data_IF_119756431379
#
_entry.id   IF_119756431379
#
_cell.length_a   1.000
_cell.length_b   1.000
_cell.length_c   1.000
_cell.angle_alpha   90.00
_cell.angle_beta   90.00
_cell.angle_gamma   90.00
#
_symmetry.space_group_name_H-M   'P 1'
#
loop_
_entity.id
_entity.type
_entity.pdbx_description
1 polymer ?
#
# COMPACT_ATOMS: atom_id res chain seq x y z
N UNK A 1 29.25 17.09 2.17
CA UNK A 1 29.88 16.90 0.61
C UNK A 1 28.80 18.53 -0.22
N UNK A 2 29.31 18.91 -1.37
CA UNK A 2 29.19 19.49 -2.05
C UNK A 2 27.81 19.28 -3.05
N UNK A 3 26.46 19.96 -2.95
CA UNK A 3 25.53 19.36 -3.99
C UNK A 3 25.70 18.65 -4.89
N UNK A 4 27.38 19.72 -5.64
CA UNK A 4 27.95 18.83 -7.24
C UNK A 4 28.46 17.47 -6.65
N UNK A 5 29.12 17.31 -5.88
CA UNK A 5 29.49 15.85 -5.80
C UNK A 5 28.90 14.60 -5.13
N UNK A 6 27.54 15.54 -5.18
CA UNK A 6 26.19 14.20 -4.67
C UNK A 6 25.53 13.96 -6.46
N UNK A 7 25.68 15.02 -7.02
CA UNK A 7 24.89 14.50 -8.12
C UNK A 7 25.61 14.10 -9.06
N UNK A 8 26.78 13.25 -9.08
CA UNK A 8 27.75 12.14 -9.49
C UNK A 8 28.35 10.55 -8.27
N UNK A 9 27.44 10.82 -7.38
CA UNK A 9 27.44 9.52 -6.60
C UNK A 9 27.09 8.41 -7.40
N UNK A 10 27.57 7.04 -7.84
CA UNK A 10 27.41 6.31 -8.34
C UNK A 10 26.70 5.30 -7.48
N UNK A 11 26.35 3.72 -7.97
CA UNK A 11 25.28 2.98 -6.72
C UNK A 11 26.37 2.08 -6.39
N UNK A 12 27.63 1.87 -6.51
CA UNK A 12 29.10 1.18 -6.03
C UNK A 12 29.44 2.69 -5.07
N UNK A 13 29.98 3.49 -5.09
CA UNK A 13 30.00 4.57 -4.58
C UNK A 13 29.17 4.72 -3.26
N UNK A 14 27.65 4.74 -3.57
CA UNK A 14 26.60 4.89 -2.32
C UNK A 14 27.10 3.88 -1.36
N UNK A 15 26.93 2.40 -2.47
CA UNK A 15 26.70 0.98 -1.09
C UNK A 15 28.29 0.93 -0.15
N UNK A 16 29.42 1.76 -1.15
CA UNK A 16 30.38 1.21 -0.24
C UNK A 16 30.45 2.28 0.79
N UNK A 17 29.34 3.04 0.97
CA UNK A 17 29.40 4.18 2.39
C UNK A 17 29.21 3.47 2.85
N UNK A 18 30.25 3.20 4.24
CA UNK A 18 29.59 2.75 5.83
C UNK A 18 28.36 3.42 6.75
N UNK A 19 27.27 2.92 6.68
CA UNK A 19 26.18 2.61 7.53
C UNK A 19 26.19 3.90 8.29
N UNK A 20 27.21 4.60 9.10
CA UNK A 20 27.21 5.54 9.79
C UNK A 20 27.49 7.15 9.07
N UNK A 21 28.12 6.79 7.86
CA UNK A 21 28.12 7.77 7.26
C UNK A 21 26.90 8.52 6.91
N UNK A 22 25.67 7.60 6.84
CA UNK A 22 24.14 7.87 6.14
C UNK A 22 23.56 8.83 7.10
N UNK A 23 23.96 9.17 8.51
CA UNK A 23 23.54 10.03 9.53
C UNK A 23 23.82 11.10 8.86
N UNK A 24 24.73 11.64 8.00
CA UNK A 24 25.63 12.95 7.69
C UNK A 24 24.45 13.54 6.83
N UNK A 25 23.68 12.72 6.10
CA UNK A 25 23.02 13.47 5.01
C UNK A 25 21.66 13.52 5.24
N UNK A 26 21.39 15.01 4.54
CA UNK A 26 19.62 15.49 5.17
C UNK A 26 19.07 15.39 3.77
N UNK A 27 17.92 15.97 3.75
CA UNK A 27 16.55 15.66 2.66
C UNK A 27 17.33 16.66 1.53
N UNK A 28 18.04 17.09 1.67
CA UNK A 28 18.28 18.31 0.36
C UNK A 28 19.62 17.61 -0.26
N UNK A 29 20.45 16.91 0.37
CA UNK A 29 21.29 15.93 -0.24
C UNK A 29 20.63 14.64 -0.54
N UNK A 30 19.45 13.41 0.06
CA UNK A 30 19.24 12.64 -0.56
C UNK A 30 18.90 13.32 -2.49
N UNK A 31 17.63 14.28 -2.07
CA UNK A 31 17.17 14.86 -3.09
C UNK A 31 18.29 14.87 -4.33
N UNK A 32 19.44 15.65 -4.31
CA UNK A 32 20.23 16.04 -5.11
C UNK A 32 21.01 14.79 -5.65
N UNK A 33 21.05 13.46 -4.82
CA UNK A 33 21.49 12.26 -5.73
C UNK A 33 20.89 11.89 -6.70
N UNK A 34 21.50 11.24 -7.78
CA UNK A 34 20.67 10.38 -8.73
C UNK A 34 19.90 9.69 -8.53
N UNK A 35 19.49 9.39 -9.15
CA UNK A 35 17.98 7.88 -8.65
C UNK A 35 18.77 6.19 -8.88
N UNK A 36 19.87 6.32 -9.84
CA UNK A 36 20.65 5.28 -10.19
C UNK A 36 21.52 5.08 -9.05
N UNK A 37 21.87 5.75 -8.33
CA UNK A 37 22.25 5.45 -6.84
C UNK A 37 22.24 4.57 -6.30
N UNK A 38 20.93 5.02 -5.73
CA UNK A 38 19.83 4.05 -5.09
C UNK A 38 19.52 2.48 -4.90
N UNK A 39 20.46 2.52 -6.50
CA UNK A 39 20.40 0.64 -6.37
C UNK A 39 21.73 -0.06 -5.73
N UNK A 40 22.29 1.13 -5.44
CA UNK A 40 23.61 0.42 -4.43
C UNK A 40 23.31 0.55 -2.83
N UNK A 41 22.17 0.62 -2.87
CA UNK A 41 22.06 1.14 -1.30
C UNK A 41 21.71 -0.49 -0.79
N UNK A 42 22.23 -0.47 0.64
CA UNK A 42 22.33 -1.94 1.24
C UNK A 42 21.00 -1.18 2.52
N UNK A 43 20.67 -2.71 3.34
CA UNK A 43 19.64 -2.86 4.32
C UNK A 43 20.18 -1.95 5.31
N UNK A 44 21.77 -1.96 5.79
CA UNK A 44 22.15 -1.86 6.50
C UNK A 44 22.24 0.03 6.74
N UNK A 45 22.53 0.67 5.60
CA UNK A 45 22.75 2.52 5.19
C UNK A 45 21.43 2.61 5.43
N UNK A 46 20.22 1.74 5.10
CA UNK A 46 18.76 2.49 4.66
C UNK A 46 18.58 2.69 6.15
N UNK A 47 18.97 1.58 7.23
CA UNK A 47 18.52 1.77 8.69
C UNK A 47 19.50 2.51 9.30
N UNK A 48 20.86 3.23 8.84
CA UNK A 48 21.50 4.97 9.61
C UNK A 48 20.62 5.88 9.06
N UNK A 49 19.95 5.93 8.04
CA UNK A 49 19.54 7.32 7.23
C UNK A 49 18.43 7.89 8.50
N UNK A 50 18.61 9.49 9.22
CA UNK A 50 17.75 9.78 9.42
C UNK A 50 16.38 10.25 8.88
N UNK A 51 15.50 9.74 9.67
CA UNK A 51 13.78 9.79 9.37
C UNK A 51 13.55 11.23 8.60
N UNK A 52 14.16 12.11 8.99
CA UNK A 52 13.82 13.50 8.07
C UNK A 52 14.57 13.61 6.42
N UNK A 53 15.81 12.85 6.55
CA UNK A 53 16.37 12.76 5.22
C UNK A 53 15.25 12.25 4.63
N UNK A 54 14.75 11.29 4.51
CA UNK A 54 14.26 10.07 3.75
C UNK A 54 13.18 11.20 3.03
N UNK A 55 12.45 12.41 3.51
CA UNK A 55 11.44 13.35 2.90
C UNK A 55 12.16 14.02 1.46
N UNK A 56 13.56 13.98 1.02
CA UNK A 56 13.57 14.25 0.50
C UNK A 56 13.90 13.69 -1.04
N UNK A 57 13.50 12.57 -0.98
CA UNK A 57 13.89 11.02 -1.83
C UNK A 57 12.60 11.31 -2.48
N UNK A 58 12.77 11.01 -4.06
CA UNK A 58 11.90 11.19 -4.82
C UNK A 58 11.18 9.73 -5.50
N UNK A 59 9.99 9.43 -6.39
CA UNK A 59 9.63 8.56 -6.91
C UNK A 59 10.68 7.98 -7.72
N UNK A 60 11.57 8.59 -8.40
CA UNK A 60 12.76 7.88 -8.98
C UNK A 60 13.85 6.99 -8.05
N UNK A 61 14.07 7.81 -6.70
CA UNK A 61 14.93 7.06 -6.40
C UNK A 61 14.74 5.98 -5.61
N UNK A 62 13.08 6.34 -4.93
CA UNK A 62 12.36 5.21 -4.64
C UNK A 62 12.28 3.88 -5.27
N UNK A 63 11.83 4.50 -6.39
CA UNK A 63 12.19 2.79 -7.53
C UNK A 63 13.31 2.09 -7.93
N UNK A 64 14.41 2.72 -7.69
CA UNK A 64 15.69 2.39 -7.31
C UNK A 64 15.96 1.81 -6.54
N UNK A 65 15.57 1.87 -5.09
CA UNK A 65 16.06 1.27 -3.71
C UNK A 65 15.67 -0.21 -4.07
N UNK A 66 16.51 -1.36 -3.66
CA UNK A 66 16.60 -2.43 -3.59
C UNK A 66 15.69 -2.85 -2.65
N UNK A 67 14.60 -3.88 -3.06
CA UNK A 67 13.73 -4.48 -2.11
C UNK A 67 14.24 -4.82 -0.56
N UNK A 68 15.60 -5.62 -0.14
CA UNK A 68 15.76 -5.72 0.97
C UNK A 68 16.20 -4.24 1.82
N UNK A 69 16.16 -3.35 1.38
CA UNK A 69 17.06 -1.93 1.71
C UNK A 69 15.53 -1.30 2.11
N UNK A 70 14.78 -1.42 1.08
CA UNK A 70 13.39 -0.88 1.50
C UNK A 70 12.90 -1.42 2.89
N UNK A 71 12.80 -2.97 2.40
CA UNK A 71 12.35 -3.67 3.99
C UNK A 71 12.93 -3.56 4.91
N UNK A 72 13.93 -2.71 4.75
CA UNK A 72 15.10 -2.27 6.11
C UNK A 72 14.58 -1.07 6.65
N UNK A 73 13.56 0.27 6.34
CA UNK A 73 12.95 1.17 6.75
C UNK A 73 12.14 1.11 7.74
N UNK A 74 12.37 1.93 8.93
CA UNK A 74 12.00 1.92 10.41
C UNK A 74 10.49 2.56 9.70
N UNK A 75 9.53 2.78 10.69
CA UNK A 75 8.25 3.21 11.05
C UNK A 75 8.79 5.25 10.69
N UNK A 76 9.16 5.17 11.41
CA UNK A 76 9.89 6.92 11.30
C UNK A 76 10.09 6.77 9.48
N UNK A 77 10.76 6.50 9.25
CA UNK A 77 11.30 6.34 7.50
C UNK A 77 10.02 6.65 6.99
N UNK A 78 9.33 5.48 7.58
CA UNK A 78 8.37 5.30 6.30
C UNK A 78 7.21 6.60 6.46
N UNK A 79 7.49 7.00 7.50
CA UNK A 79 6.28 7.65 7.56
C UNK A 79 6.51 9.48 7.21
N UNK A 80 7.73 9.41 7.06
CA UNK A 80 8.64 10.79 6.59
C UNK A 80 8.96 10.48 5.35
N UNK A 81 8.54 9.56 4.43
CA UNK A 81 8.76 9.44 2.90
C UNK A 81 7.09 10.21 2.55
N UNK A 82 7.24 11.25 1.20
CA UNK A 82 6.08 12.05 0.87
C UNK A 82 5.40 10.96 0.22
N UNK A 83 3.86 11.22 0.38
CA UNK A 83 3.03 10.32 -0.92
C UNK A 83 3.77 10.24 -2.33
N UNK A 84 4.16 11.39 -2.87
CA UNK A 84 5.36 11.90 -4.00
C UNK A 84 6.20 10.79 -4.07
N UNK A 85 6.81 10.35 -3.31
CA UNK A 85 7.85 9.58 -3.20
C UNK A 85 7.72 7.89 -3.60
N UNK A 86 5.83 7.90 -2.77
CA UNK A 86 5.73 6.53 -2.76
C UNK A 86 5.34 6.05 -4.02
N UNK A 87 4.36 6.90 -5.17
CA UNK A 87 4.50 7.05 -6.55
C UNK A 87 5.36 5.96 -7.36
N UNK A 88 6.60 6.00 -6.43
CA UNK A 88 7.65 5.15 -6.90
C UNK A 88 8.08 3.59 -6.48
N UNK A 89 7.13 3.37 -5.84
CA UNK A 89 7.35 2.19 -4.78
C UNK A 89 6.84 1.00 -5.79
N UNK A 90 7.59 -0.32 -5.96
CA UNK A 90 7.24 -1.32 -6.80
C UNK A 90 6.66 -2.49 -5.84
N UNK A 91 6.06 -3.61 -6.84
CA UNK A 91 5.05 -4.42 -6.19
C UNK A 91 6.01 -5.67 -4.97
N UNK A 92 7.81 -5.44 -5.69
CA UNK A 92 8.68 -6.52 -4.63
C UNK A 92 9.20 -5.64 -3.64
N UNK A 93 8.99 -4.34 -3.40
CA UNK A 93 9.29 -3.59 -2.30
C UNK A 93 8.17 -3.72 -1.04
N UNK A 94 6.54 -3.12 -2.16
CA UNK A 94 5.47 -3.84 -1.31
C UNK A 94 5.72 -5.18 -0.89
N UNK A 95 5.71 -5.77 -1.32
CA UNK A 95 5.59 -7.77 -0.87
C UNK A 95 6.66 -7.80 0.07
N UNK A 96 7.66 -7.12 0.12
CA UNK A 96 8.95 -7.32 0.88
C UNK A 96 8.22 -6.66 2.06
N UNK A 97 7.81 -5.65 2.34
CA UNK A 97 7.59 -5.77 4.11
C UNK A 97 6.91 -5.83 4.98
N UNK A 98 7.49 -5.64 6.16
CA UNK A 98 6.98 -6.66 7.45
C UNK A 98 5.35 -6.19 7.26
N UNK A 99 4.70 -7.04 7.84
CA UNK A 99 3.20 -6.44 7.98
C UNK A 99 3.46 -5.63 9.14
N UNK A 100 4.01 -5.17 9.80
CA UNK A 100 4.39 -4.07 11.26
C UNK A 100 4.51 -2.79 10.60
N UNK A 101 5.38 -3.14 9.29
CA UNK A 101 4.99 -1.90 8.49
C UNK A 101 4.24 -1.04 7.97
N UNK A 102 3.22 -1.90 7.70
CA UNK A 102 1.65 -1.60 7.15
C UNK A 102 1.17 -0.20 8.04
N UNK A 103 1.53 -0.36 9.40
CA UNK A 103 0.85 0.54 10.23
C UNK A 103 1.60 2.03 10.02
N UNK A 104 2.55 2.44 9.55
CA UNK A 104 3.28 3.39 9.23
C UNK A 104 2.25 4.27 7.91
N UNK A 105 1.37 3.78 7.06
CA UNK A 105 1.05 4.15 6.00
C UNK A 105 -0.66 4.67 6.11
N UNK A 106 -0.62 6.24 5.74
CA UNK A 106 -2.55 6.73 6.03
C UNK A 106 -3.17 6.47 4.81
N UNK A 107 -4.10 7.14 4.40
CA UNK A 107 -5.00 7.23 3.39
C UNK A 107 -4.31 7.76 1.93
N UNK A 108 -3.62 9.26 2.33
CA UNK A 108 -2.57 9.31 0.93
C UNK A 108 -1.10 8.82 0.53
N UNK A 109 -0.77 8.39 1.65
CA UNK A 109 0.37 7.21 1.20
C UNK A 109 -0.58 5.99 0.24
N UNK A 110 -1.31 5.48 0.72
CA UNK A 110 -2.01 4.46 -0.53
C UNK A 110 -2.53 5.17 -1.38
N UNK A 111 -3.16 6.24 -1.31
CA UNK A 111 -3.26 6.58 -2.71
C UNK A 111 -2.66 7.89 -3.69
N UNK A 112 -1.48 7.06 -3.07
CA UNK A 112 -0.39 7.74 -3.83
C UNK A 112 0.49 7.00 -5.03
N UNK A 113 0.28 5.75 -4.18
CA UNK A 113 0.71 4.24 -4.80
C UNK A 113 0.45 3.69 -6.35
N UNK A 114 1.07 3.49 -6.97
CA UNK A 114 0.69 2.62 -8.17
C UNK A 114 0.17 1.34 -7.74
N UNK A 115 -1.68 1.43 -8.90
CA UNK A 115 -2.35 0.33 -8.52
C UNK A 115 -1.64 -1.35 -8.79
N UNK A 116 -0.83 -1.17 -9.91
CA UNK A 116 0.33 -2.41 -9.74
C UNK A 116 0.82 -3.08 -8.20
N UNK A 117 0.86 -2.12 -7.39
CA UNK A 117 1.54 -2.83 -6.80
C UNK A 117 0.71 -3.91 -5.55
N UNK A 118 -0.38 -3.40 -5.90
CA UNK A 118 -1.39 -3.92 -4.79
C UNK A 118 -1.30 -5.37 -5.09
N UNK A 119 -0.65 -5.99 -6.38
CA UNK A 119 -1.03 -7.18 -6.75
C UNK A 119 -0.07 -7.98 -6.12
N UNK A 120 1.12 -7.80 -5.37
CA UNK A 120 2.16 -8.22 -4.23
C UNK A 120 1.92 -7.87 -3.11
N UNK A 121 0.33 -7.88 -2.89
CA UNK A 121 0.01 -7.47 -1.36
C UNK A 121 -0.40 -8.93 -0.31
N UNK A 122 0.45 -9.19 0.78
CA UNK A 122 -0.23 -10.61 1.33
C UNK A 122 -1.61 -9.65 2.21
N UNK A 123 -1.77 -11.20 3.05
CA UNK A 123 -3.04 -11.01 3.58
C UNK A 123 -2.77 -10.16 5.31
N UNK A 124 -1.83 -10.75 5.78
CA UNK A 124 -1.12 -10.11 7.01
C UNK A 124 -0.74 -8.58 6.98
N UNK A 125 -0.16 -8.05 5.61
CA UNK A 125 0.12 -6.87 5.45
C UNK A 125 -1.63 -5.71 5.28
N UNK A 126 -2.44 -6.29 5.10
CA UNK A 126 -3.18 -5.95 4.64
C UNK A 126 -4.70 -5.72 6.11
N UNK A 127 -4.31 -6.89 6.66
CA UNK A 127 -5.19 -6.73 8.39
C UNK A 127 -4.41 -6.00 9.47
N UNK A 128 -2.82 -5.82 8.57
CA UNK A 128 -1.88 -4.56 9.68
C UNK A 128 -2.62 -2.93 9.42
N UNK A 129 -2.80 -2.65 8.22
CA UNK A 129 -3.15 -1.22 7.78
C UNK A 129 -4.58 -0.92 8.72
N UNK A 130 -4.66 0.47 9.00
CA UNK A 130 -5.42 1.18 9.67
C UNK A 130 -6.89 1.25 8.77
N UNK A 131 -7.80 0.98 9.30
CA UNK A 131 -8.91 0.95 8.48
C UNK A 131 -8.99 2.98 8.00
N UNK A 132 -8.99 4.03 8.13
CA UNK A 132 -8.22 5.61 7.91
C UNK A 132 -7.69 5.15 6.89
N UNK A 133 -6.54 4.25 6.40
CA UNK A 133 -5.53 3.60 5.89
C UNK A 133 -6.59 3.41 4.25
N UNK A 134 -7.33 2.18 4.11
CA UNK A 134 -7.78 1.80 3.26
C UNK A 134 -8.63 3.03 2.90
N UNK A 135 -9.25 3.83 3.48
CA UNK A 135 -10.57 4.82 2.58
C UNK A 135 -9.66 5.93 1.61
N UNK A 136 -8.17 5.55 1.68
CA UNK A 136 -7.25 6.95 0.63
C UNK A 136 -7.13 5.62 -0.55
N UNK A 137 -7.76 3.99 -0.31
CA UNK A 137 -7.93 3.41 -1.80
C UNK A 137 -8.41 3.60 -2.84
N UNK A 138 -7.95 3.64 -3.83
CA UNK A 138 -8.90 4.15 -5.22
C UNK A 138 -9.44 2.69 -6.35
N UNK A 139 -10.15 2.95 -7.08
CA UNK A 139 -11.05 1.52 -7.18
C UNK A 139 -10.15 0.61 -8.31
N UNK A 140 -8.85 1.50 -9.29
CA UNK A 140 -8.22 0.95 -9.75
C UNK A 140 -7.41 -0.26 -9.10
N UNK A 141 -6.78 0.21 -7.64
CA UNK A 141 -5.84 -0.18 -6.34
C UNK A 141 -6.43 -1.92 -6.06
N UNK A 142 -7.74 -1.60 -5.80
CA UNK A 142 -8.68 -2.23 -5.29
C UNK A 142 -9.01 -3.63 -6.20
N UNK A 143 -9.39 -3.65 -7.61
CA UNK A 143 -8.99 -3.99 -8.29
C UNK A 143 -7.97 -4.69 -8.53
N UNK A 144 -6.45 -4.96 -7.95
CA UNK A 144 -5.27 -5.61 -8.34
C UNK A 144 -5.45 -6.75 -7.01
N UNK A 145 -5.62 -6.30 -6.32
CA UNK A 145 -6.08 -6.84 -4.66
C UNK A 145 -6.08 -8.35 -4.74
N UNK A 146 -5.04 -9.66 -4.66
CA UNK A 146 -5.69 -10.60 -4.65
C UNK A 146 -6.70 -11.32 -3.69
N UNK A 147 -8.02 -12.10 -4.32
CA UNK A 147 -8.94 -12.60 -3.37
C UNK A 147 -8.70 -12.44 -1.61
N UNK A 148 -7.54 -13.46 -2.13
CA UNK A 148 -7.41 -13.97 -0.54
C UNK A 148 -6.95 -12.79 0.53
N UNK A 149 -6.60 -11.84 0.30
CA UNK A 149 -6.15 -10.52 0.90
C UNK A 149 -7.63 -9.75 0.86
N UNK A 150 -9.01 -9.65 0.39
CA UNK A 150 -9.84 -9.16 0.41
C UNK A 150 -10.57 -10.10 1.32
N UNK A 151 -10.57 -11.60 1.06
CA UNK A 151 -10.99 -12.17 2.43
C UNK A 151 -10.37 -12.17 3.69
N UNK A 152 -9.18 -11.44 3.75
CA UNK A 152 -9.03 -10.86 5.13
C UNK A 152 -8.85 -9.68 6.00
N UNK A 153 -9.50 -8.94 5.00
CA UNK A 153 -9.71 -7.50 5.52
C UNK A 153 -10.57 -7.60 6.68
N UNK A 154 -10.30 -6.62 7.32
CA UNK A 154 -10.73 -6.73 9.16
C UNK A 154 -12.58 -5.97 8.39
N UNK A 155 -13.37 -6.28 9.29
CA UNK A 155 -14.97 -5.56 9.44
C UNK A 155 -14.94 -4.33 9.14
N UNK A 156 -14.39 -3.31 9.96
CA UNK A 156 -13.72 -1.98 9.73
C UNK A 156 -13.09 -1.27 8.58
N UNK A 157 -12.02 -2.26 8.06
CA UNK A 157 -11.41 -1.68 6.48
C UNK A 157 -12.38 -1.86 5.70
N UNK A 158 -13.09 -3.13 5.56
CA UNK A 158 -14.28 -3.21 4.26
C UNK A 158 -15.22 -2.11 4.20
N UNK A 159 -15.93 -1.64 5.65
CA UNK A 159 -16.50 -0.51 5.71
C UNK A 159 -15.92 0.84 5.51
N UNK A 160 -15.09 1.18 5.85
CA UNK A 160 -13.71 2.50 5.39
C UNK A 160 -13.90 2.30 3.55
N UNK A 161 -14.15 1.22 3.02
CA UNK A 161 -13.80 1.51 1.33
C UNK A 161 -15.41 2.16 1.00
N UNK A 162 -14.98 2.85 -0.12
CA UNK A 162 -15.34 4.32 -0.31
C UNK A 162 -16.38 3.58 -1.63
N UNK A 163 -18.01 3.66 -1.56
CA UNK A 163 -18.96 2.67 -2.03
C UNK A 163 -18.19 2.88 -3.60
N UNK A 164 -17.68 3.62 -4.34
CA UNK A 164 -17.45 3.94 -5.93
C UNK A 164 -16.44 2.99 -5.63
N UNK A 165 -15.94 2.98 -4.93
CA UNK A 165 -14.21 1.85 -5.14
C UNK A 165 -14.63 0.57 -4.57
N UNK A 166 -15.71 0.44 -3.85
CA UNK A 166 -16.51 -1.06 -3.36
C UNK A 166 -17.27 -1.88 -4.85
N UNK A 167 -17.92 -1.02 -5.57
CA UNK A 167 -18.06 -0.83 -6.73
C UNK A 167 -17.14 -1.47 -8.23
N UNK A 168 -16.40 -1.11 -7.44
CA UNK A 168 -15.27 -1.34 -9.28
C UNK A 168 -14.34 -2.96 -8.53
N UNK A 169 -14.96 -3.11 -7.54
CA UNK A 169 -14.09 -5.10 -7.21
C UNK A 169 -14.68 -5.94 -8.18
N UNK A 170 -14.03 -6.91 -8.23
CA UNK A 170 -14.46 -8.19 -9.47
C UNK A 170 -15.19 -9.00 -8.76
N UNK A 171 -16.12 -9.70 -8.99
CA UNK A 171 -16.73 -10.98 -9.09
C UNK A 171 -16.06 -12.05 -7.93
N UNK A 172 -14.77 -12.16 -8.37
CA UNK A 172 -13.68 -13.23 -7.86
C UNK A 172 -13.25 -12.68 -6.14
N UNK A 173 -13.07 -11.48 -6.00
CA UNK A 173 -13.17 -10.46 -4.81
C UNK A 173 -14.00 -11.04 -3.77
N UNK A 174 -15.46 -9.95 -4.66
CA UNK A 174 -16.70 -10.34 -3.92
C UNK A 174 -16.46 -12.10 -3.33
N UNK A 175 -16.74 -12.97 -4.01
CA UNK A 175 -16.79 -13.95 -3.68
C UNK A 175 -15.33 -14.77 -2.67
N UNK A 176 -14.51 -13.74 -2.32
CA UNK A 176 -13.78 -14.08 -1.32
C UNK A 176 -14.05 -14.00 0.34
N UNK A 177 -14.95 -12.82 0.26
CA UNK A 177 -15.59 -12.57 1.27
C UNK A 177 -15.86 -13.56 2.32
N UNK A 178 -15.77 -13.49 3.29
CA UNK A 178 -15.98 -14.31 4.43
C UNK A 178 -17.43 -13.82 5.20
N UNK A 179 -17.76 -15.17 5.90
CA UNK A 179 -19.20 -14.91 6.94
C UNK A 179 -19.34 -13.93 7.97
N UNK A 180 -17.81 -13.37 8.51
CA UNK A 180 -17.65 -12.34 9.70
C UNK A 180 -17.47 -10.59 8.73
N UNK A 181 -17.65 -11.05 7.78
CA UNK A 181 -17.48 -9.65 7.12
C UNK A 181 -18.68 -8.74 6.64
N UNK A 182 -20.08 -10.07 6.88
CA UNK A 182 -20.99 -9.96 6.14
C UNK A 182 -21.83 -8.57 6.86
N UNK A 183 -21.55 -8.12 7.96
CA UNK A 183 -22.28 -7.33 9.04
C UNK A 183 -21.47 -5.87 8.47
N UNK A 184 -20.11 -6.05 8.21
CA UNK A 184 -19.25 -5.33 7.91
C UNK A 184 -19.77 -4.25 6.55
N UNK A 185 -20.81 -4.85 5.73
CA UNK A 185 -21.32 -4.07 3.84
C UNK A 185 -22.20 -2.97 4.32
N UNK A 186 -21.58 -1.71 3.76
CA UNK A 186 -22.73 -0.73 3.87
C UNK A 186 -23.89 -0.98 3.04
N UNK A 187 -24.80 -0.12 3.17
CA UNK A 187 -26.33 -0.49 2.60
C UNK A 187 -25.99 0.15 0.83
N UNK A 188 -24.96 1.46 1.22
CA UNK A 188 -24.33 2.31 0.36
C UNK A 188 -23.10 1.35 -0.91
N UNK A 189 -22.40 0.93 -0.60
CA UNK A 189 -21.54 -0.05 -0.88
C UNK A 189 -22.48 -1.46 -1.83
N UNK A 190 -23.04 -1.95 -0.84
CA UNK A 190 -24.44 -2.92 -1.88
C UNK A 190 -24.96 -2.42 -2.67
N UNK A 191 -25.61 -1.49 -2.55
CA UNK A 191 -26.28 -0.17 -3.78
C UNK A 191 -25.53 -0.30 -5.07
N UNK A 192 -24.16 -0.11 -4.71
CA UNK A 192 -23.72 0.33 -5.89
C UNK A 192 -23.00 -1.02 -6.83
N UNK A 193 -23.06 -1.95 -6.28
CA UNK A 193 -22.85 -3.54 -7.08
C UNK A 193 -23.31 -3.14 -8.14
N UNK A 194 -22.68 -3.96 -9.66
CA UNK A 194 -23.79 -4.70 -10.61
C UNK A 194 -24.52 -5.92 -10.20
N UNK A 195 -25.38 -6.17 -11.00
CA UNK A 195 -26.50 -7.49 -10.53
C UNK A 195 -25.32 -8.77 -10.55
N UNK A 196 -24.55 -8.78 -11.23
CA UNK A 196 -23.15 -9.96 -11.54
C UNK A 196 -22.32 -10.33 -9.88
N UNK A 197 -21.98 -9.13 -9.76
CA UNK A 197 -21.05 -8.71 -8.56
C UNK A 197 -21.82 -9.04 -7.40
N UNK A 198 -23.13 -8.87 -7.22
CA UNK A 198 -24.35 -9.29 -6.21
C UNK A 198 -23.94 -10.84 -5.85
N UNK A 199 -24.28 -11.22 -7.32
CA UNK A 199 -24.57 -12.87 -7.74
C UNK A 199 -23.24 -13.41 -7.02
N UNK A 200 -22.05 -12.95 -7.32
CA UNK A 200 -20.37 -13.71 -6.32
C UNK A 200 -20.30 -13.23 -4.57
N UNK A 201 -21.11 -12.57 -4.13
CA UNK A 201 -21.38 -12.79 -2.93
C UNK A 201 -21.85 -14.33 -1.92
N UNK A 202 -20.93 -15.06 -1.39
CA UNK A 202 -21.29 -16.06 -1.08
C UNK A 202 -22.47 -16.07 0.19
N UNK A 203 -23.19 -17.43 -0.08
CA UNK A 203 -24.22 -17.40 0.67
C UNK A 203 -24.42 -17.13 2.57
N UNK A 204 -23.18 -17.89 2.54
CA UNK A 204 -22.41 -18.12 4.10
C UNK A 204 -22.75 -16.32 4.79
N UNK A 205 -22.31 -15.36 3.66
CA UNK A 205 -21.97 -13.84 3.77
C UNK A 205 -23.43 -12.93 3.87
N UNK A 206 -24.03 -13.55 3.28
CA UNK A 206 -25.85 -13.29 3.23
C UNK A 206 -26.13 -13.88 3.82
N UNK A 207 -26.11 -14.77 5.10
CA UNK A 207 -26.82 -15.56 6.19
C UNK A 207 -26.90 -14.77 7.21
N UNK A 208 -25.04 -13.61 7.52
CA UNK A 208 -25.00 -13.02 8.60
C UNK A 208 -25.51 -11.06 7.95
N UNK A 209 -25.96 -11.19 6.75
CA UNK A 209 -26.20 -9.49 6.75
C UNK A 209 -27.59 -9.34 7.33
N UNK A 210 -27.67 -8.21 7.69
CA UNK A 210 -29.00 -7.60 8.28
C UNK A 210 -30.17 -6.95 6.94
N UNK A 211 -31.60 -7.06 7.28
CA UNK A 211 -32.51 -7.20 6.48
C UNK A 211 -32.06 -5.56 5.26
N UNK A 212 -31.58 -5.00 6.24
CA UNK A 212 -31.58 -3.21 5.51
C UNK A 212 -30.26 -3.89 4.60
N UNK A 213 -29.40 -4.63 4.74
CA UNK A 213 -28.51 -4.82 3.85
C UNK A 213 -29.17 -5.87 2.81
N UNK A 214 -29.45 -7.08 2.82
CA UNK A 214 -29.85 -7.92 1.71
C UNK A 214 -31.05 -6.59 0.83
N UNK A 215 -32.03 -5.79 1.18
CA UNK A 215 -32.65 -4.96 0.28
C UNK A 215 -31.64 -4.13 -0.46
N UNK A 216 -30.35 -4.19 -0.02
CA UNK A 216 -29.73 -3.14 -0.75
C UNK A 216 -29.32 -4.08 -2.00
N UNK A 217 -29.28 -5.23 -2.00
CA UNK A 217 -28.72 -5.73 -3.27
C UNK A 217 -29.54 -5.34 -4.31
N UNK A 218 -28.28 -5.45 -5.59
CA UNK A 218 -29.57 -5.01 -6.81
C UNK A 218 -29.75 -6.95 -6.98
N UNK A 219 -31.10 -6.73 -7.87
CA UNK A 219 -31.89 -7.83 -8.38
C UNK A 219 -30.79 -8.51 -9.10
N UNK A 220 -30.63 -9.92 -8.60
CA UNK A 220 -30.27 -11.05 -9.69
C UNK A 220 -31.16 -11.76 -10.83
N UNK A 221 -31.10 -11.43 -11.92
CA UNK A 221 -32.11 -11.71 -12.73
C UNK A 221 -31.69 -13.26 -12.57
N UNK A 222 -32.63 -14.12 -12.71
CA UNK A 222 -32.13 -15.50 -12.93
C UNK A 222 -31.90 -16.15 -14.54
#
# INVERSE_FOLDING_TARGET
MSPAALGGITSNQLGALPPTAMKAFDAKDLGAMPPQAFAGMEAAQVKNLDPKAVAGMGAQQINQLPPDAFKAMGTQQLQNLSPAALGGITSNQLGALPPTAMKAFDAKDLGAMPSAVFSAMAPNQMTNLAASAVAGMKPDQLVQLPSQVVGSMKPDQLKAIKPEAFAGMKPEQLGALKPSQGRSLTVTQLQALSPEQAAAIPQAVLDRMTAAQKNALPKVNP
#
